data_IF_910494134713
#
_entry.id   IF_910494134713
#
_cell.length_a   1.000
_cell.length_b   1.000
_cell.length_c   1.000
_cell.angle_alpha   90.00
_cell.angle_beta   90.00
_cell.angle_gamma   90.00
#
_symmetry.space_group_name_H-M   'P 1'
#
loop_
_entity.id
_entity.type
_entity.pdbx_description
1 polymer ?
#
# COMPACT_ATOMS: atom_id res chain seq x y z
N UNK A 1 21.68 -1.89 -0.75
CA UNK A 1 21.52 -3.69 -1.77
C UNK A 1 19.82 -3.91 -1.44
N UNK A 2 19.33 -4.22 -2.51
CA UNK A 2 17.62 -4.52 -2.35
C UNK A 2 17.66 -5.56 -1.27
N UNK A 3 16.81 -5.79 0.06
CA UNK A 3 16.54 -6.85 0.69
C UNK A 3 15.83 -7.87 -0.11
N UNK A 4 15.84 -8.79 0.59
CA UNK A 4 14.69 -10.02 0.54
C UNK A 4 13.27 -9.55 0.54
N UNK A 5 12.82 -8.69 1.23
CA UNK A 5 11.49 -7.85 1.57
C UNK A 5 11.62 -7.00 0.41
N UNK A 6 12.51 -6.02 0.20
CA UNK A 6 12.23 -5.33 -1.40
C UNK A 6 12.09 -6.00 -2.65
N UNK A 7 12.64 -7.46 -2.55
CA UNK A 7 12.17 -7.96 -3.87
C UNK A 7 11.08 -8.67 -4.01
N UNK A 8 10.46 -9.04 -2.13
CA UNK A 8 9.10 -9.61 -2.44
C UNK A 8 8.18 -8.38 -2.92
N UNK A 9 8.46 -7.19 -2.19
CA UNK A 9 7.58 -6.01 -2.60
C UNK A 9 7.28 -5.95 -4.16
N UNK A 10 8.73 -5.97 -4.82
CA UNK A 10 8.19 -5.62 -6.16
C UNK A 10 7.92 -6.46 -7.07
N UNK A 11 8.01 -7.77 -6.69
CA UNK A 11 7.38 -9.19 -7.15
C UNK A 11 6.23 -9.08 -7.08
N UNK A 12 5.50 -8.69 -5.50
CA UNK A 12 3.71 -8.38 -5.70
C UNK A 12 3.37 -7.11 -6.33
N UNK A 13 4.44 -6.45 -6.58
CA UNK A 13 3.70 -5.26 -7.61
C UNK A 13 3.25 -5.31 -8.90
N UNK A 14 4.19 -6.04 -9.31
CA UNK A 14 4.70 -6.53 -10.50
C UNK A 14 3.28 -7.81 -11.03
N UNK A 15 3.21 -8.05 -9.84
CA UNK A 15 1.92 -9.60 -9.77
C UNK A 15 0.73 -8.73 -10.34
N UNK A 16 0.51 -8.10 -9.29
CA UNK A 16 -0.59 -7.04 -9.17
C UNK A 16 -0.94 -6.13 -10.88
N UNK A 17 0.03 -5.80 -11.33
CA UNK A 17 0.32 -4.66 -12.37
C UNK A 17 -0.34 -6.27 -13.55
N UNK A 18 0.26 -7.30 -13.51
CA UNK A 18 -0.36 -8.35 -14.59
C UNK A 18 -1.85 -8.94 -14.61
N UNK A 19 -2.17 -8.78 -12.76
CA UNK A 19 -3.26 -9.58 -12.93
C UNK A 19 -4.39 -8.50 -12.94
N UNK A 20 -3.91 -6.98 -12.83
CA UNK A 20 -5.31 -6.42 -12.83
C UNK A 20 -4.56 -4.88 -13.64
N UNK A 21 -4.28 -4.83 -14.90
CA UNK A 21 -3.41 -3.97 -15.58
C UNK A 21 -4.03 -2.37 -15.14
N UNK A 22 -5.60 -2.31 -15.08
CA UNK A 22 -6.22 -0.68 -14.64
C UNK A 22 -5.72 -0.51 -13.48
N UNK A 23 -5.07 -1.27 -12.54
CA UNK A 23 -4.00 -0.73 -11.46
C UNK A 23 -2.66 -0.49 -11.16
N UNK A 24 -2.82 -0.96 -12.74
CA UNK A 24 -1.01 -0.07 -12.64
C UNK A 24 -0.39 0.76 -12.86
N UNK A 25 -0.80 1.69 -12.82
CA UNK A 25 -0.61 3.32 -12.83
C UNK A 25 -0.90 3.89 -11.36
N UNK A 26 -1.91 3.55 -11.10
CA UNK A 26 -1.85 3.77 -9.35
C UNK A 26 -0.84 2.92 -8.06
N UNK A 27 -0.64 1.23 -8.42
CA UNK A 27 0.44 0.98 -7.64
C UNK A 27 1.57 1.34 -8.09
N UNK A 28 2.32 1.32 -8.95
CA UNK A 28 3.48 1.80 -9.04
C UNK A 28 3.77 3.59 -8.93
N UNK A 29 2.61 3.80 -8.68
CA UNK A 29 2.88 5.38 -8.30
C UNK A 29 2.73 5.48 -6.77
N UNK A 30 2.57 4.34 -5.72
CA UNK A 30 2.78 4.03 -4.34
C UNK A 30 4.46 4.15 -4.30
N UNK A 31 5.08 5.23 -3.04
CA UNK A 31 6.35 4.58 -2.80
C UNK A 31 6.33 4.20 -1.74
N UNK A 32 7.34 2.80 -1.81
CA UNK A 32 7.70 2.00 -0.88
C UNK A 32 8.56 2.66 -0.02
N UNK A 33 8.31 2.33 1.27
CA UNK A 33 8.77 3.20 2.53
C UNK A 33 8.74 1.91 3.90
N UNK A 34 10.54 1.60 4.36
CA UNK A 34 10.14 0.47 5.42
C UNK A 34 9.85 1.23 6.49
N UNK A 35 8.67 0.65 7.57
CA UNK A 35 8.49 0.20 8.65
C UNK A 35 8.45 -0.96 9.93
N UNK A 36 9.63 -0.98 9.97
CA UNK A 36 10.38 -1.59 11.04
C UNK A 36 9.14 -1.94 12.04
N UNK A 37 8.48 -3.01 12.64
CA UNK A 37 7.39 -3.33 13.85
C UNK A 37 6.12 -2.62 13.49
N UNK A 38 6.06 -2.14 12.51
CA UNK A 38 4.69 -1.98 11.56
C UNK A 38 3.45 -3.43 12.17
N UNK A 39 4.11 -4.33 11.55
CA UNK A 39 3.29 -5.84 11.83
C UNK A 39 2.58 -6.05 10.88
N UNK A 40 2.29 -4.89 9.39
CA UNK A 40 1.58 -5.30 8.37
C UNK A 40 2.44 -4.03 7.13
N UNK A 41 1.41 -4.45 6.18
CA UNK A 41 1.41 -2.91 5.18
C UNK A 41 0.46 -2.00 5.34
N UNK A 42 0.76 -0.85 5.21
CA UNK A 42 -0.16 0.40 5.01
C UNK A 42 0.27 1.61 4.46
N UNK A 43 -1.42 2.56 4.00
CA UNK A 43 -0.54 3.74 3.22
C UNK A 43 -1.41 5.17 4.04
N UNK A 44 -0.66 6.19 3.08
CA UNK A 44 -1.09 7.42 3.52
C UNK A 44 -1.42 8.66 2.06
N UNK A 45 -2.21 9.32 2.53
CA UNK A 45 -2.14 10.68 1.82
C UNK A 45 -1.54 11.34 1.11
N UNK A 46 -0.21 10.76 0.98
CA UNK A 46 1.26 10.90 -0.10
C UNK A 46 1.53 9.79 -0.45
N UNK A 47 0.83 8.58 -0.88
CA UNK A 47 1.01 7.65 -1.60
C UNK A 47 2.09 7.03 -1.48
N UNK A 48 2.20 6.86 0.12
CA UNK A 48 3.41 6.32 0.54
C UNK A 48 3.04 4.90 1.16
N UNK A 49 3.34 3.62 0.43
CA UNK A 49 3.03 2.03 1.05
C UNK A 49 4.31 1.63 1.94
N UNK A 50 4.08 1.87 3.40
CA UNK A 50 4.84 1.35 4.79
C UNK A 50 4.49 -0.27 4.68
N UNK A 51 5.37 -1.09 5.13
CA UNK A 51 5.74 -2.20 5.35
C UNK A 51 6.28 -2.68 6.25
N UNK A 52 6.31 -3.47 7.06
CA UNK A 52 7.13 -4.50 7.82
C UNK A 52 7.91 -5.59 7.15
N UNK A 53 9.32 -4.84 7.07
CA UNK A 53 10.27 -6.04 6.13
C UNK A 53 10.19 -7.11 6.58
N UNK A 54 10.10 -7.58 8.41
CA UNK A 54 10.03 -9.09 9.07
C UNK A 54 8.70 -9.57 8.80
N UNK A 55 7.84 -8.84 8.28
CA UNK A 55 6.57 -9.65 8.24
C UNK A 55 6.57 -10.17 6.95
N UNK A 56 6.54 -9.05 6.23
CA UNK A 56 6.10 -8.97 4.53
C UNK A 56 7.00 -10.63 3.78
N UNK A 57 8.36 -10.53 4.26
CA UNK A 57 9.14 -11.98 4.22
C UNK A 57 8.71 -12.75 4.04
N UNK A 58 7.85 -13.49 5.30
CA UNK A 58 6.85 -14.48 5.68
C UNK A 58 5.92 -14.66 4.68
N UNK A 59 4.74 -13.51 3.98
CA UNK A 59 3.63 -14.09 3.30
C UNK A 59 3.75 -14.25 2.44
N UNK A 60 2.91 -15.35 1.65
CA UNK A 60 2.72 -15.97 0.48
C UNK A 60 2.87 -14.93 -0.45
N UNK A 61 2.96 -14.75 -1.76
CA UNK A 61 3.27 -13.42 -2.76
C UNK A 61 1.97 -13.15 -2.90
N UNK A 62 1.03 -14.19 -3.50
CA UNK A 62 -0.47 -14.08 -3.38
C UNK A 62 -1.54 -13.33 -2.30
N UNK A 63 -0.83 -13.36 -0.90
CA UNK A 63 -1.39 -12.71 -0.38
C UNK A 63 -0.80 -11.00 0.22
N UNK A 64 0.44 -11.23 -0.28
CA UNK A 64 1.00 -9.67 -0.11
C UNK A 64 0.48 -8.70 -1.59
N UNK A 65 -0.01 -9.45 -2.72
CA UNK A 65 -0.39 -8.59 -3.74
C UNK A 65 -1.81 -8.62 -3.62
N UNK A 66 -2.26 -9.18 -2.97
CA UNK A 66 -3.57 -8.84 -2.34
C UNK A 66 -4.09 -7.79 -1.20
N UNK A 67 -2.70 -7.37 -0.27
CA UNK A 67 -2.69 -6.35 1.00
C UNK A 67 -2.36 -5.36 -0.18
N UNK A 68 -1.52 -5.51 -1.10
CA UNK A 68 -1.17 -4.17 -1.93
C UNK A 68 -2.33 -3.56 -2.83
N UNK A 69 -3.18 -4.62 -3.08
CA UNK A 69 -4.76 -4.83 -3.81
C UNK A 69 -5.67 -3.90 -3.05
N UNK A 70 -5.46 -4.06 -1.49
CA UNK A 70 -6.10 -3.15 -0.71
C UNK A 70 -5.59 -1.76 -0.45
N UNK A 71 -4.66 -1.92 0.09
CA UNK A 71 -3.93 -0.46 0.37
C UNK A 71 -3.69 0.44 -0.79
N UNK A 72 -3.59 0.36 -2.16
CA UNK A 72 -4.03 0.93 -3.26
C UNK A 72 -5.53 1.70 -3.12
N UNK A 73 -6.23 0.62 -3.22
CA UNK A 73 -7.87 0.92 -3.15
C UNK A 73 -8.16 1.79 -2.09
N UNK A 74 -7.22 1.79 -0.95
CA UNK A 74 -7.47 2.87 0.43
C UNK A 74 -7.38 4.42 -0.65
N UNK A 75 -6.16 4.52 -1.01
CA UNK A 75 -5.93 5.52 -1.98
C UNK A 75 -6.56 5.89 -3.10
N UNK A 76 -7.08 4.93 -3.99
CA UNK A 76 -8.45 5.62 -5.03
C UNK A 76 -9.48 5.93 -4.43
N UNK A 77 -10.22 5.33 -3.28
CA UNK A 77 -11.45 5.74 -2.81
C UNK A 77 -11.49 7.22 -1.79
N UNK A 78 -10.25 7.80 -1.45
CA UNK A 78 -9.76 8.68 -0.74
C UNK A 78 -9.96 8.67 0.65
N UNK A 79 -9.69 7.11 0.89
CA UNK A 79 -10.27 6.82 2.60
C UNK A 79 -9.74 7.41 3.64
N UNK A 80 -8.72 7.97 3.68
CA UNK A 80 -7.98 8.96 4.39
C UNK A 80 -9.26 10.58 4.53
N UNK A 81 -9.40 11.29 3.12
CA UNK A 81 -10.42 12.54 3.07
C UNK A 81 -11.71 11.86 3.74
N UNK A 82 -12.34 10.91 3.17
CA UNK A 82 -13.49 10.75 3.90
C UNK A 82 -13.52 10.22 5.19
N UNK A 83 -12.25 9.72 6.23
CA UNK A 83 -11.99 9.66 7.87
C UNK A 83 -11.67 10.86 7.87
N UNK A 84 -11.43 12.14 7.37
CA UNK A 84 -10.98 13.69 8.09
C UNK A 84 -12.22 13.73 8.56
N UNK A 85 -12.11 14.70 10.54
CA UNK A 85 -13.71 15.34 11.10
C UNK A 85 -13.54 16.65 9.50
N UNK A 86 -14.92 16.22 9.75
CA UNK A 86 -15.61 17.40 8.99
C UNK A 86 -15.66 18.64 10.13
N UNK A 87 -13.86 19.49 10.13
CA UNK A 87 -14.59 20.78 10.57
C UNK A 87 -15.00 21.68 10.07
N UNK A 88 -16.52 21.63 9.80
CA UNK A 88 -17.19 22.73 8.82
C UNK A 88 -17.44 24.00 10.56
N UNK A 89 -16.61 25.16 10.56
CA UNK A 89 -17.10 25.84 11.20
C UNK A 89 -18.09 26.87 11.04
N UNK A 90 -19.27 26.27 10.01
CA UNK A 90 -20.30 27.18 9.89
C UNK A 90 -21.88 26.01 9.59
N UNK A 91 -21.42 24.84 10.08
CA UNK A 91 -22.46 23.89 10.39
C UNK A 91 -23.09 24.20 11.95
N UNK A 92 -22.21 24.97 12.70
CA UNK A 92 -22.72 24.86 13.90
C UNK A 92 -21.99 26.70 14.23
#
# INVERSE_FOLDING_TARGET
MNTPADSALQAATMRLCVIRPYLATAVLSMLPVEAPGLGTLAVDHRWRVYYDPDVISRWPMQELAAALYHEVSHLLRDHHGRCSPVYDKLLW
#
